data_IF_689300820087
#
_entry.id   IF_689300820087
#
_cell.length_a   1.000
_cell.length_b   1.000
_cell.length_c   1.000
_cell.angle_alpha   90.00
_cell.angle_beta   90.00
_cell.angle_gamma   90.00
#
_symmetry.space_group_name_H-M   'P 1'
#
loop_
_entity.id
_entity.type
_entity.pdbx_description
1 polymer ?
#
# COMPACT_ATOMS: atom_id res chain seq x y z
N UNK A 1 -25.29 14.53 -11.06
CA UNK A 1 -26.41 13.93 -10.09
C UNK A 1 -26.47 12.47 -10.80
N UNK A 2 -26.84 11.28 -9.64
CA UNK A 2 -27.45 10.18 -10.23
C UNK A 2 -28.87 9.62 -10.92
N UNK A 3 -28.82 10.13 -11.24
CA UNK A 3 -30.74 10.17 -12.33
C UNK A 3 -31.11 9.24 -12.26
N UNK A 4 -30.90 8.04 -12.42
CA UNK A 4 -31.61 6.56 -12.60
C UNK A 4 -31.13 5.75 -11.62
N UNK A 5 -32.11 5.15 -11.05
CA UNK A 5 -32.42 4.34 -9.67
C UNK A 5 -31.52 3.80 -10.03
N UNK A 6 -30.32 2.88 -10.95
CA UNK A 6 -29.53 2.07 -10.85
C UNK A 6 -28.04 2.92 -10.74
N UNK A 7 -28.16 4.25 -10.84
CA UNK A 7 -26.62 4.93 -10.84
C UNK A 7 -27.33 5.24 -10.01
N UNK A 8 -27.85 5.38 -9.17
CA UNK A 8 -28.09 5.49 -7.28
C UNK A 8 -27.24 4.72 -6.07
N UNK A 9 -27.41 3.27 -6.89
CA UNK A 9 -27.22 2.02 -6.62
C UNK A 9 -25.69 1.82 -6.92
N UNK A 10 -25.07 2.68 -7.89
CA UNK A 10 -23.88 2.54 -8.43
C UNK A 10 -23.05 3.33 -7.34
N UNK A 11 -23.74 4.62 -7.09
CA UNK A 11 -22.97 5.65 -6.13
C UNK A 11 -23.09 5.27 -4.35
N UNK A 12 -24.21 4.51 -4.26
CA UNK A 12 -23.59 3.67 -3.28
C UNK A 12 -22.47 2.83 -2.68
N UNK A 13 -22.93 2.03 -3.82
CA UNK A 13 -21.79 0.84 -3.94
C UNK A 13 -20.06 1.81 -3.83
N UNK A 14 -19.77 2.27 -5.22
CA UNK A 14 -19.00 3.27 -4.84
C UNK A 14 -18.53 3.52 -3.78
N UNK A 15 -19.14 4.60 -2.94
CA UNK A 15 -19.04 4.41 -1.47
C UNK A 15 -18.42 3.96 -0.46
N UNK A 16 -18.49 2.65 -0.26
CA UNK A 16 -18.36 1.32 0.15
C UNK A 16 -17.20 1.07 -0.08
N UNK A 17 -16.89 0.92 -1.21
CA UNK A 17 -15.56 0.38 -1.75
C UNK A 17 -14.62 1.48 -1.97
N UNK A 18 -14.93 2.79 -2.10
CA UNK A 18 -13.65 3.87 -1.58
C UNK A 18 -13.20 3.56 -0.18
N UNK A 19 -14.41 3.44 0.42
CA UNK A 19 -13.72 3.62 2.21
C UNK A 19 -12.85 2.30 2.10
N UNK A 20 -13.25 0.96 1.75
CA UNK A 20 -12.27 0.37 2.06
C UNK A 20 -11.00 0.09 1.63
N UNK A 21 -10.94 0.76 0.11
CA UNK A 21 -9.62 0.25 -0.37
C UNK A 21 -8.55 1.84 -0.12
N UNK A 22 -10.00 2.90 0.50
CA UNK A 22 -8.67 4.13 1.19
C UNK A 22 -8.08 3.59 2.15
N UNK A 23 -8.50 2.70 3.62
CA UNK A 23 -7.81 2.22 3.97
C UNK A 23 -7.03 1.50 4.04
N UNK A 24 -7.42 0.57 3.34
CA UNK A 24 -6.06 -0.68 3.09
C UNK A 24 -4.75 0.15 2.06
N UNK A 25 -5.04 0.92 0.98
CA UNK A 25 -4.30 2.20 0.29
C UNK A 25 -3.59 2.50 1.43
N UNK A 26 -3.76 3.20 2.90
CA UNK A 26 -3.46 3.62 3.99
C UNK A 26 -2.74 3.06 4.61
N UNK A 27 -2.66 1.73 4.86
CA UNK A 27 -1.72 0.89 5.57
C UNK A 27 -0.62 0.25 4.82
N UNK A 28 -0.99 0.29 3.08
CA UNK A 28 0.38 0.14 2.42
C UNK A 28 1.24 1.63 2.45
N UNK A 29 0.68 2.52 2.49
CA UNK A 29 1.62 3.84 2.57
C UNK A 29 2.05 3.94 3.81
N UNK A 30 1.73 3.43 4.84
CA UNK A 30 2.51 3.47 6.49
C UNK A 30 3.20 2.68 6.41
N UNK A 31 3.11 1.39 5.43
CA UNK A 31 4.12 0.57 6.07
C UNK A 31 5.43 0.96 5.32
N UNK A 32 5.35 1.42 3.93
CA UNK A 32 6.23 1.77 3.63
C UNK A 32 7.05 3.16 3.96
N UNK A 33 6.40 4.25 4.43
CA UNK A 33 6.67 4.91 5.49
C UNK A 33 7.84 4.31 6.59
N UNK A 34 7.24 3.81 7.11
CA UNK A 34 8.15 3.27 8.54
C UNK A 34 9.40 2.44 7.68
N UNK A 35 9.33 2.04 6.98
CA UNK A 35 10.88 1.76 6.16
C UNK A 35 11.59 2.72 5.54
N UNK A 36 11.20 3.58 5.02
CA UNK A 36 12.11 5.16 5.37
C UNK A 36 12.44 5.54 5.95
N UNK A 37 11.89 5.41 7.17
CA UNK A 37 12.00 5.99 8.40
C UNK A 37 13.39 5.27 9.50
N UNK A 38 12.99 4.33 9.05
CA UNK A 38 13.88 3.53 9.60
C UNK A 38 15.45 3.80 8.78
N UNK A 39 15.30 3.53 7.63
CA UNK A 39 16.69 4.11 6.32
C UNK A 39 17.26 5.33 7.41
N UNK A 40 16.50 6.20 7.14
CA UNK A 40 16.89 7.54 7.63
C UNK A 40 17.53 7.48 8.86
N UNK A 41 17.13 6.41 9.94
CA UNK A 41 18.01 6.47 11.06
C UNK A 41 19.18 6.08 11.03
N UNK A 42 19.10 5.36 9.90
CA UNK A 42 20.48 4.27 9.64
C UNK A 42 20.35 2.72 10.94
N UNK A 43 19.34 2.40 11.03
CA UNK A 43 19.22 1.07 11.86
C UNK A 43 19.15 0.40 10.74
N UNK A 44 20.18 -0.75 10.70
CA UNK A 44 19.53 -2.07 9.54
C UNK A 44 18.77 -2.91 10.20
N UNK A 45 19.19 -3.35 11.19
CA UNK A 45 18.31 -4.49 11.87
C UNK A 45 16.50 -4.11 11.91
N UNK A 46 16.12 -3.23 12.12
CA UNK A 46 14.84 -2.53 12.38
C UNK A 46 14.44 -2.14 10.70
N UNK A 47 15.29 -1.70 10.03
CA UNK A 47 15.14 -1.46 8.38
C UNK A 47 14.46 -2.79 7.73
N UNK A 48 15.49 -4.00 8.03
CA UNK A 48 15.13 -5.13 7.68
C UNK A 48 13.91 -6.00 8.05
N UNK A 49 13.46 -5.78 9.35
CA UNK A 49 12.91 -6.16 9.99
C UNK A 49 11.28 -5.78 9.48
N UNK A 50 11.34 -4.19 9.52
CA UNK A 50 10.32 -3.45 8.74
C UNK A 50 9.35 -3.55 7.38
N UNK A 51 10.37 -4.39 6.36
CA UNK A 51 10.95 -4.54 5.19
C UNK A 51 10.19 -5.70 5.03
N UNK A 52 10.58 -6.48 5.61
CA UNK A 52 9.38 -7.94 5.77
C UNK A 52 7.86 -7.43 5.89
N UNK A 53 7.70 -7.12 6.81
CA UNK A 53 6.41 -6.63 6.96
C UNK A 53 5.42 -5.88 6.12
N UNK A 54 6.72 -4.44 5.19
CA UNK A 54 6.20 -3.76 3.91
C UNK A 54 5.70 -4.49 2.93
N UNK A 55 6.47 -5.85 2.55
CA UNK A 55 6.53 -6.77 1.49
C UNK A 55 5.12 -7.28 1.28
N UNK A 56 4.83 -7.93 2.58
CA UNK A 56 3.62 -9.01 3.38
C UNK A 56 1.91 -8.28 3.05
N UNK A 57 2.49 -6.56 3.49
CA UNK A 57 1.41 -5.23 3.24
C UNK A 57 1.05 -5.28 1.37
N UNK A 58 2.32 -5.13 1.05
CA UNK A 58 1.83 -4.49 -0.53
C UNK A 58 1.31 -5.64 -1.27
N UNK A 59 1.93 -7.19 -1.13
CA UNK A 59 1.32 -8.08 -1.66
C UNK A 59 0.01 -8.40 -1.52
N UNK A 60 -0.51 -8.25 -0.40
CA UNK A 60 -1.59 -8.77 0.41
C UNK A 60 -2.57 -7.29 -0.69
N UNK A 61 -2.05 -6.16 -0.56
CA UNK A 61 -3.17 -4.91 -1.35
C UNK A 61 -3.00 -4.96 -2.99
N UNK A 62 -2.02 -5.56 -3.31
CA UNK A 62 -1.95 -6.03 -4.94
C UNK A 62 -2.65 -7.40 -5.52
N UNK A 63 -2.68 -8.13 -4.42
CA UNK A 63 -3.94 -9.38 -4.72
C UNK A 63 -5.20 -8.60 -4.77
N UNK A 64 -5.56 -7.57 -3.68
CA UNK A 64 -6.44 -7.57 -3.71
C UNK A 64 -7.19 -6.13 -4.82
N UNK A 65 -6.58 -6.35 -5.83
CA UNK A 65 -6.32 -5.30 -6.47
C UNK A 65 -6.59 -3.96 -6.21
N UNK A 66 -6.46 -3.66 -4.89
CA UNK A 66 -6.38 -1.69 -4.52
C UNK A 66 -5.12 -1.09 -4.97
N UNK A 67 -4.19 -2.02 -5.21
CA UNK A 67 -2.61 -1.37 -6.56
C UNK A 67 -2.17 -2.81 -7.23
N UNK A 68 -1.86 -2.22 -8.26
CA UNK A 68 -1.35 -2.96 -9.37
C UNK A 68 -0.42 -3.94 -8.90
N UNK A 69 0.13 -5.25 -9.12
CA UNK A 69 1.17 -6.00 -9.41
C UNK A 69 2.37 -5.65 -9.13
N UNK A 70 2.42 -4.56 -10.73
CA UNK A 70 3.42 -3.94 -11.08
C UNK A 70 4.36 -2.59 -10.15
N UNK A 71 3.27 -1.82 -9.57
CA UNK A 71 3.45 -0.98 -8.47
C UNK A 71 3.84 -1.12 -7.41
N UNK A 72 3.45 -2.60 -6.78
CA UNK A 72 3.56 -2.75 -5.75
C UNK A 72 5.34 -3.70 -5.87
N UNK A 73 5.37 -4.24 -6.90
CA UNK A 73 6.97 -5.00 -7.30
C UNK A 73 7.77 -3.52 -7.54
N UNK A 74 7.78 -2.54 -8.39
CA UNK A 74 8.30 -1.68 -8.01
C UNK A 74 8.59 -1.05 -7.16
N UNK A 75 7.70 -0.56 -5.89
CA UNK A 75 7.92 -0.23 -4.51
C UNK A 75 9.09 -1.07 -4.11
N UNK A 76 8.84 -2.50 -3.92
CA UNK A 76 9.24 -3.17 -2.93
C UNK A 76 10.73 -3.08 -3.87
N UNK A 77 11.31 -3.25 -4.72
CA UNK A 77 12.41 -2.75 -5.32
C UNK A 77 13.17 -1.79 -5.17
N UNK A 78 12.60 -1.11 -5.33
CA UNK A 78 13.09 0.56 -4.17
C UNK A 78 13.51 -0.08 -2.81
N UNK A 79 12.51 -0.17 -2.39
CA UNK A 79 12.13 -0.39 -0.74
C UNK A 79 14.50 -1.34 -0.26
N UNK A 80 13.98 -2.50 -1.09
CA UNK A 80 15.17 -3.30 -1.17
C UNK A 80 16.16 -2.72 -1.11
N UNK A 81 16.47 -2.04 -2.55
CA UNK A 81 17.71 -1.29 -3.18
C UNK A 81 18.04 0.05 -1.62
N UNK A 82 17.11 -0.04 -1.37
CA UNK A 82 17.27 1.42 -0.28
C UNK A 82 18.22 0.64 0.80
N UNK A 83 17.57 -0.35 1.36
CA UNK A 83 17.67 -0.83 2.79
C UNK A 83 19.48 -1.43 2.28
N UNK A 84 19.49 -1.93 1.28
CA UNK A 84 21.13 -2.58 1.11
C UNK A 84 21.84 -1.30 0.92
N UNK A 85 21.70 -0.40 0.36
CA UNK A 85 22.73 0.73 0.38
C UNK A 85 23.04 1.77 1.85
N UNK A 86 22.20 0.90 2.68
CA UNK A 86 22.67 1.43 4.13
C UNK A 86 23.38 0.42 4.82
#
# INVERSE_FOLDING_TARGET
MANTKQSLKRARQNDARYKLKHAQRARARTAVKAVRNAITQNDKELATNLLKEAEKVLDATASKKVIHKNAAARTKSRLVKAVQSI
#
